data_IF_671839047393
#
_entry.id   IF_671839047393
#
_cell.length_a   1.000
_cell.length_b   1.000
_cell.length_c   1.000
_cell.angle_alpha   90.00
_cell.angle_beta   90.00
_cell.angle_gamma   90.00
#
_symmetry.space_group_name_H-M   'P 1'
#
loop_
_entity.id
_entity.type
_entity.pdbx_description
1 polymer ?
#
# COMPACT_ATOMS: atom_id res chain seq x y z
N UNK A 1 -14.00 -32.36 -42.06
CA UNK A 1 -12.76 -31.66 -40.98
C UNK A 1 -13.45 -30.92 -40.50
N UNK A 2 -13.73 -31.25 -38.87
CA UNK A 2 -14.01 -30.31 -37.88
C UNK A 2 -12.84 -29.42 -37.47
N UNK A 3 -12.56 -28.60 -37.30
CA UNK A 3 -11.72 -27.43 -37.26
C UNK A 3 -12.58 -27.67 -35.34
N UNK A 4 -12.73 -28.14 -34.22
CA UNK A 4 -13.06 -27.93 -32.93
C UNK A 4 -11.36 -27.09 -31.98
N UNK A 5 -11.81 -25.76 -32.72
CA UNK A 5 -10.52 -24.85 -31.57
C UNK A 5 -11.49 -25.42 -29.91
N UNK A 6 -10.86 -26.29 -29.19
CA UNK A 6 -11.34 -25.97 -27.47
C UNK A 6 -11.43 -24.73 -27.15
N UNK A 7 -12.57 -24.20 -26.75
CA UNK A 7 -13.02 -23.13 -26.20
C UNK A 7 -11.56 -22.93 -24.64
N UNK A 8 -11.03 -22.35 -24.74
CA UNK A 8 -10.04 -22.50 -23.40
C UNK A 8 -10.80 -22.39 -22.03
N UNK A 9 -10.53 -23.12 -21.64
CA UNK A 9 -11.48 -23.32 -20.16
C UNK A 9 -10.76 -22.84 -18.97
N UNK A 10 -11.79 -21.81 -18.09
CA UNK A 10 -11.14 -21.24 -16.99
C UNK A 10 -10.96 -22.34 -16.04
N UNK A 11 -9.74 -22.15 -15.26
CA UNK A 11 -9.04 -22.69 -14.45
C UNK A 11 -9.33 -21.82 -12.86
N UNK A 12 -9.11 -22.18 -11.88
CA UNK A 12 -9.05 -21.63 -10.36
C UNK A 12 -7.51 -21.78 -10.04
N UNK A 13 -7.08 -20.37 -9.41
CA UNK A 13 -5.89 -20.09 -8.87
C UNK A 13 -5.85 -19.74 -7.93
N UNK A 14 -4.90 -20.20 -6.89
CA UNK A 14 -5.03 -19.51 -5.41
C UNK A 14 -3.57 -18.10 -5.62
N UNK A 15 -4.12 -16.94 -5.22
CA UNK A 15 -3.53 -15.64 -5.12
C UNK A 15 -3.32 -14.79 -3.68
N UNK A 16 -1.79 -14.68 -3.62
CA UNK A 16 -1.79 -14.12 -2.24
C UNK A 16 -1.02 -12.44 -2.63
N UNK A 17 -1.50 -11.70 -2.11
CA UNK A 17 -1.03 -10.23 -2.43
C UNK A 17 -0.47 -9.72 -0.77
N UNK A 18 0.41 -9.67 -0.64
CA UNK A 18 1.72 -8.88 0.15
C UNK A 18 2.13 -7.63 0.14
N UNK A 19 1.89 -6.64 0.96
CA UNK A 19 1.65 -5.13 0.83
C UNK A 19 2.83 -4.91 1.87
N UNK A 20 4.22 -4.87 1.97
CA UNK A 20 5.20 -4.57 2.84
C UNK A 20 5.09 -2.94 3.06
N UNK A 21 3.53 -2.82 3.22
CA UNK A 21 3.55 -1.09 3.30
C UNK A 21 2.56 -0.86 5.05
N UNK A 22 2.68 0.04 6.20
CA UNK A 22 1.45 0.05 6.64
C UNK A 22 0.27 0.59 5.90
N UNK A 23 -0.48 -0.36 6.44
CA UNK A 23 -2.22 -0.48 5.49
C UNK A 23 -3.24 -1.02 6.54
N UNK A 24 -4.08 0.37 7.30
CA UNK A 24 -5.11 -0.30 8.01
C UNK A 24 -6.11 -0.78 7.20
N UNK A 25 -7.15 -1.61 8.40
CA UNK A 25 -8.19 -2.40 7.43
C UNK A 25 -8.92 -1.73 6.52
N UNK A 26 -9.12 -0.59 6.53
CA UNK A 26 -9.81 0.30 5.97
C UNK A 26 -9.57 0.86 4.69
N UNK A 27 -8.17 0.43 4.66
CA UNK A 27 -7.28 1.12 3.12
C UNK A 27 -7.27 -0.56 2.43
N UNK A 28 -6.99 -1.57 3.38
CA UNK A 28 -7.39 -3.15 2.93
C UNK A 28 -7.95 -3.49 1.94
N UNK A 29 -9.00 -3.13 2.96
CA UNK A 29 -10.89 -3.56 2.08
C UNK A 29 -11.37 -2.79 0.57
N UNK A 30 -10.62 -1.04 1.05
CA UNK A 30 -10.85 -0.78 -0.43
C UNK A 30 -9.84 -1.51 -1.63
N UNK A 31 -8.69 -2.14 -1.00
CA UNK A 31 -7.78 -2.48 -2.30
C UNK A 31 -8.53 -3.72 -2.87
N UNK A 32 -9.37 -4.42 -1.75
CA UNK A 32 -9.78 -5.58 -2.15
C UNK A 32 -11.31 -5.55 -2.73
N UNK A 33 -12.10 -4.28 -2.75
CA UNK A 33 -13.35 -4.13 -3.21
C UNK A 33 -12.95 -3.49 -4.76
N UNK A 34 -11.39 -2.94 -4.85
CA UNK A 34 -10.84 -2.48 -6.19
C UNK A 34 -10.30 -3.81 -7.20
N UNK A 35 -9.72 -4.48 -6.70
CA UNK A 35 -9.46 -5.93 -7.39
C UNK A 35 -10.32 -6.88 -8.01
N UNK A 36 -11.39 -7.02 -6.67
CA UNK A 36 -12.39 -7.89 -7.00
C UNK A 36 -13.76 -7.16 -7.56
N UNK A 37 -13.70 -5.78 -7.74
CA UNK A 37 -14.91 -5.27 -8.25
C UNK A 37 -14.34 -4.35 -9.09
N UNK A 38 -13.31 -4.40 -9.66
CA UNK A 38 -13.51 -3.40 -10.97
C UNK A 38 -11.67 -4.61 -11.95
N UNK A 39 -10.84 -4.53 -11.20
CA UNK A 39 -9.50 -5.01 -11.87
C UNK A 39 -10.24 -6.43 -12.77
N UNK A 40 -10.53 -7.34 -12.04
CA UNK A 40 -10.74 -9.04 -12.35
C UNK A 40 -11.65 -9.01 -13.59
N UNK A 41 -13.07 -8.23 -13.43
CA UNK A 41 -14.03 -8.36 -14.24
C UNK A 41 -13.20 -7.90 -15.39
N UNK A 42 -12.39 -6.72 -15.50
CA UNK A 42 -11.98 -6.23 -16.68
C UNK A 42 -11.41 -7.16 -17.52
N UNK A 43 -10.89 -8.07 -17.04
CA UNK A 43 -10.16 -8.97 -17.65
C UNK A 43 -10.69 -10.90 -17.83
N UNK A 44 -12.19 -10.48 -17.65
CA UNK A 44 -12.81 -12.14 -17.93
C UNK A 44 -12.42 -12.75 -16.53
N UNK A 45 -11.86 -12.40 -15.27
CA UNK A 45 -11.66 -13.29 -14.15
C UNK A 45 -12.90 -12.60 -13.52
N UNK A 46 -12.82 -13.86 -12.26
CA UNK A 46 -13.76 -13.55 -10.88
C UNK A 46 -12.85 -13.62 -9.87
N UNK A 47 -13.24 -13.42 -8.25
CA UNK A 47 -12.53 -13.81 -7.43
C UNK A 47 -13.38 -14.22 -6.20
N UNK A 48 -13.10 -15.23 -5.58
CA UNK A 48 -13.17 -14.92 -3.69
C UNK A 48 -12.11 -14.60 -3.51
N UNK A 49 -12.62 -13.73 -1.90
CA UNK A 49 -11.92 -13.24 -1.14
C UNK A 49 -11.90 -14.25 -0.20
N UNK A 50 -10.47 -15.03 -0.07
CA UNK A 50 -11.12 -16.55 1.20
C UNK A 50 -10.29 -16.04 2.55
N UNK A 51 -8.84 -15.04 2.63
CA UNK A 51 -8.25 -14.70 4.07
C UNK A 51 -7.72 -13.18 3.58
N UNK A 52 -6.96 -12.75 4.52
CA UNK A 52 -6.38 -11.81 4.42
C UNK A 52 -6.05 -11.21 5.92
N UNK A 53 -5.43 -10.24 6.32
CA UNK A 53 -4.88 -9.65 7.71
C UNK A 53 -4.15 -8.41 7.50
N UNK A 54 -4.60 -7.60 8.29
CA UNK A 54 -3.48 -6.24 8.37
C UNK A 54 -2.29 -6.51 9.74
N UNK A 55 -1.35 -7.01 9.51
CA UNK A 55 -0.26 -6.71 10.89
C UNK A 55 -0.25 -6.07 11.03
N UNK A 56 -0.31 -5.65 13.08
CA UNK A 56 -0.20 -4.92 13.56
C UNK A 56 1.53 -5.31 14.40
N UNK A 57 1.70 -4.35 14.63
CA UNK A 57 3.39 -3.82 15.69
C UNK A 57 2.50 -4.10 17.14
N UNK A 58 3.81 -4.15 17.64
CA UNK A 58 3.55 -4.49 19.42
C UNK A 58 2.37 -2.75 19.73
N UNK A 59 3.22 -2.14 19.14
CA UNK A 59 1.92 -0.63 19.66
C UNK A 59 0.65 -0.11 19.19
N UNK A 60 0.50 -1.51 18.54
CA UNK A 60 -0.96 -1.40 17.08
C UNK A 60 -1.09 -1.06 16.33
N UNK A 61 0.29 -0.63 15.54
CA UNK A 61 0.32 0.13 14.25
C UNK A 61 0.58 -1.02 13.12
N UNK A 62 -0.22 -0.31 12.03
CA UNK A 62 -0.35 -1.52 10.82
C UNK A 62 0.75 -1.41 10.44
N UNK A 63 1.57 -2.56 9.70
CA UNK A 63 2.86 -2.61 9.73
C UNK A 63 3.14 -3.33 8.31
N UNK A 64 2.17 -4.18 7.65
CA UNK A 64 2.12 -4.77 6.52
C UNK A 64 0.27 -5.12 6.29
N UNK A 65 0.00 -5.68 5.15
CA UNK A 65 -1.13 -6.06 5.10
C UNK A 65 -0.86 -7.07 3.92
N UNK A 66 -2.10 -8.71 4.10
CA UNK A 66 -2.41 -9.56 2.80
C UNK A 66 -3.68 -9.69 2.35
N UNK A 67 -3.59 -9.89 1.11
CA UNK A 67 -5.43 -10.28 0.69
C UNK A 67 -4.86 -11.56 0.18
N UNK A 68 -5.96 -12.55 0.52
CA UNK A 68 -5.41 -14.00 -0.38
C UNK A 68 -7.48 -14.28 -1.38
N UNK A 69 -6.74 -14.61 -2.22
CA UNK A 69 -7.84 -14.50 -3.33
C UNK A 69 -7.75 -16.16 -3.95
N UNK A 70 -8.96 -16.46 -4.62
CA UNK A 70 -9.17 -18.07 -5.22
C UNK A 70 -9.81 -17.14 -6.62
N UNK A 71 -8.71 -17.07 -7.54
CA UNK A 71 -9.47 -16.47 -8.84
C UNK A 71 -9.41 -17.31 -9.80
N UNK A 72 -10.34 -17.91 -10.63
CA UNK A 72 -10.67 -17.78 -12.14
C UNK A 72 -11.02 -17.58 -12.99
N UNK A 73 -10.11 -18.06 -13.96
CA UNK A 73 -9.75 -17.12 -15.05
C UNK A 73 -9.20 -17.78 -16.35
N UNK A 74 -9.58 -17.52 -17.58
CA UNK A 74 -8.95 -18.23 -18.54
C UNK A 74 -7.71 -18.44 -18.83
N UNK A 75 -6.90 -16.87 -18.54
CA UNK A 75 -5.69 -16.42 -18.57
C UNK A 75 -5.39 -16.36 -17.78
N UNK A 76 -4.50 -16.58 -16.84
CA UNK A 76 -3.88 -16.35 -15.54
C UNK A 76 -2.80 -15.64 -15.56
N UNK A 77 -1.95 -15.74 -16.69
CA UNK A 77 -0.61 -14.99 -16.83
C UNK A 77 -1.24 -13.54 -16.90
N UNK A 78 -2.12 -12.93 -17.77
CA UNK A 78 -2.53 -12.37 -18.16
C UNK A 78 -3.17 -11.45 -17.12
N UNK A 79 -4.14 -12.40 -16.03
CA UNK A 79 -3.96 -11.62 -14.88
C UNK A 79 -3.26 -10.87 -14.26
N UNK A 80 -2.04 -12.17 -14.14
CA UNK A 80 -1.23 -11.95 -13.44
C UNK A 80 -0.12 -10.02 -13.63
N UNK A 81 0.24 -10.08 -14.78
CA UNK A 81 0.92 -9.39 -15.75
C UNK A 81 0.17 -7.88 -15.28
N UNK A 82 -1.72 -7.84 -15.51
CA UNK A 82 -2.14 -6.12 -15.19
C UNK A 82 -2.41 -5.98 -13.65
N UNK A 83 -2.33 -7.47 -12.99
CA UNK A 83 -2.46 -7.25 -11.33
C UNK A 83 -0.91 -6.56 -11.03
N UNK A 84 0.45 -6.67 -11.70
CA UNK A 84 1.16 -6.52 -11.22
C UNK A 84 1.51 -5.26 -11.41
N UNK A 85 1.30 -4.78 -12.97
CA UNK A 85 1.10 -3.62 -13.46
C UNK A 85 0.04 -2.14 -12.70
N UNK A 86 -0.91 -2.92 -12.29
CA UNK A 86 -1.87 -1.82 -11.32
C UNK A 86 -1.29 -1.53 -9.97
N UNK A 87 -0.56 -2.92 -9.29
CA UNK A 87 -0.13 -2.47 -8.14
C UNK A 87 0.66 -1.31 -8.33
N UNK A 88 2.26 -1.97 -9.22
CA UNK A 88 3.47 -0.95 -9.53
C UNK A 88 2.63 0.14 -9.58
N UNK A 89 1.52 0.59 -10.60
CA UNK A 89 0.97 1.75 -10.71
C UNK A 89 0.20 2.65 -9.51
N UNK A 90 -0.28 1.69 -8.87
CA UNK A 90 -0.75 2.66 -7.36
C UNK A 90 0.41 2.58 -6.61
N UNK A 91 2.13 2.54 -6.96
CA UNK A 91 3.21 3.00 -6.19
C UNK A 91 3.05 1.95 -4.83
N UNK A 92 3.07 0.87 -4.52
CA UNK A 92 3.35 0.09 -3.47
C UNK A 92 4.62 -0.21 -3.07
N UNK A 93 4.98 -0.27 -1.80
CA UNK A 93 6.46 -0.10 -1.43
C UNK A 93 6.77 -1.72 -1.85
N UNK A 94 8.45 -1.13 -2.27
CA UNK A 94 9.36 -1.99 -2.29
C UNK A 94 9.23 -3.13 -1.18
N UNK A 95 9.63 -4.87 -1.71
CA UNK A 95 9.27 -5.64 -0.71
C UNK A 95 7.80 -6.47 -1.14
N UNK A 96 7.14 -5.64 -1.04
CA UNK A 96 5.60 -6.29 -1.65
C UNK A 96 5.91 -7.26 -2.81
N UNK A 97 4.98 -8.29 -2.60
CA UNK A 97 4.79 -9.42 -3.59
C UNK A 97 3.23 -9.73 -3.99
N UNK A 98 3.25 -10.19 -5.28
CA UNK A 98 2.24 -11.35 -5.21
C UNK A 98 2.47 -12.78 -5.58
N UNK A 99 1.56 -13.76 -5.04
CA UNK A 99 1.99 -15.15 -5.22
C UNK A 99 0.92 -15.69 -6.01
N UNK A 100 0.87 -16.89 -7.38
CA UNK A 100 -0.02 -17.10 -7.66
C UNK A 100 0.69 -18.78 -7.72
N UNK A 101 -0.51 -19.55 -7.38
CA UNK A 101 -0.15 -20.99 -6.83
C UNK A 101 1.40 -21.21 -6.38
N UNK A 102 1.57 -20.37 -5.99
CA UNK A 102 2.75 -20.73 -4.65
C UNK A 102 3.98 -19.72 -5.54
N UNK A 103 3.87 -19.43 -6.67
CA UNK A 103 5.11 -18.94 -7.39
C UNK A 103 4.99 -17.20 -7.16
N UNK A 104 6.18 -16.61 -6.34
CA UNK A 104 6.02 -14.94 -5.95
C UNK A 104 6.78 -14.75 -7.11
N UNK A 105 6.09 -12.93 -7.10
CA UNK A 105 6.34 -12.10 -8.58
C UNK A 105 6.83 -10.84 -7.50
N UNK A 106 7.80 -10.63 -7.33
CA UNK A 106 7.71 -9.53 -6.55
C UNK A 106 7.56 -8.13 -7.24
N UNK A 107 6.88 -7.31 -6.36
CA UNK A 107 6.06 -5.83 -6.88
C UNK A 107 6.49 -4.33 -6.22
N UNK A 108 6.66 -3.20 -6.56
CA UNK A 108 6.85 -2.16 -5.76
C UNK A 108 7.93 -1.58 -5.92
N UNK A 109 7.94 -0.12 -6.06
CA UNK A 109 9.10 0.45 -6.51
C UNK A 109 9.56 1.84 -5.14
N UNK A 110 8.53 1.88 -4.57
CA UNK A 110 7.99 3.14 -3.44
C UNK A 110 8.71 2.58 -2.08
N UNK A 111 9.10 3.98 -1.71
CA UNK A 111 9.43 3.55 -0.04
C UNK A 111 8.68 4.91 0.66
N UNK A 112 8.61 4.20 1.93
CA UNK A 112 7.78 5.06 3.10
C UNK A 112 7.85 5.71 3.74
N UNK A 113 7.21 6.75 4.77
CA UNK A 113 7.97 7.42 5.66
C UNK A 113 6.61 7.52 6.58
N UNK A 114 6.63 7.00 7.50
CA UNK A 114 5.88 7.74 9.02
C UNK A 114 6.09 8.71 9.60
N UNK A 115 5.14 10.01 9.87
CA UNK A 115 5.41 10.41 10.61
C UNK A 115 4.64 10.65 12.01
N UNK A 116 4.74 10.25 12.97
CA UNK A 116 4.03 10.02 14.42
C UNK A 116 4.12 11.21 15.02
N UNK A 117 2.84 11.71 15.41
CA UNK A 117 2.52 12.95 15.96
C UNK A 117 1.95 12.52 17.94
N UNK A 118 2.36 13.44 18.32
CA UNK A 118 1.76 13.31 19.95
C UNK A 118 0.84 14.43 20.21
N UNK A 119 -0.05 14.82 19.09
CA UNK A 119 -1.22 15.48 19.19
C UNK A 119 -2.10 14.69 19.75
N UNK A 120 -1.93 14.69 21.56
CA UNK A 120 -3.39 13.55 21.67
C UNK A 120 -4.47 14.89 22.33
N UNK A 121 -4.46 15.97 21.85
CA UNK A 121 -5.56 16.77 21.78
C UNK A 121 -5.42 17.96 21.07
N UNK A 122 -4.43 18.06 19.78
CA UNK A 122 -5.14 19.30 18.81
C UNK A 122 -6.49 19.08 18.41
N UNK A 123 -6.98 20.46 18.73
CA UNK A 123 -8.22 21.12 18.14
C UNK A 123 -8.11 20.56 16.05
N UNK A 124 -9.11 20.23 15.96
CA UNK A 124 -9.44 20.26 14.57
C UNK A 124 -8.68 21.20 13.70
N UNK A 125 -8.87 22.35 13.92
CA UNK A 125 -8.10 23.23 13.25
C UNK A 125 -6.40 23.56 13.21
N UNK A 126 -5.89 22.75 14.18
CA UNK A 126 -4.09 22.31 14.11
C UNK A 126 -3.88 21.76 13.00
N UNK A 127 -4.93 20.70 13.29
CA UNK A 127 -4.40 19.37 11.98
C UNK A 127 -4.51 19.94 10.54
N UNK A 128 -5.89 20.79 10.10
CA UNK A 128 -5.70 21.42 8.98
C UNK A 128 -4.28 22.32 8.68
N UNK A 129 -3.90 23.15 9.65
CA UNK A 129 -2.33 23.76 9.52
C UNK A 129 -1.28 22.79 9.23
N UNK A 130 -1.01 22.09 9.65
CA UNK A 130 -0.48 20.70 9.90
C UNK A 130 -0.37 20.14 8.43
N UNK A 131 -1.24 19.70 7.69
CA UNK A 131 -1.86 19.03 6.46
C UNK A 131 -1.58 19.97 5.69
N UNK A 132 -1.34 21.26 5.50
CA UNK A 132 -1.58 22.11 4.44
C UNK A 132 -0.05 21.92 4.38
N UNK A 133 0.74 22.56 5.55
CA UNK A 133 2.39 22.88 5.78
C UNK A 133 3.36 21.39 5.47
N UNK A 134 2.67 20.51 5.44
CA UNK A 134 3.21 19.24 5.08
C UNK A 134 3.01 18.89 3.53
N UNK A 135 1.96 19.63 3.10
CA UNK A 135 1.29 19.04 0.97
C UNK A 135 2.26 20.43 0.87
N UNK A 136 2.49 21.04 1.60
CA UNK A 136 3.79 22.38 0.53
C UNK A 136 5.57 21.94 0.80
N UNK A 137 5.31 21.31 1.85
CA UNK A 137 6.88 20.68 1.90
C UNK A 137 7.07 19.67 1.05
N UNK A 138 6.46 18.82 0.45
CA UNK A 138 6.25 17.38 -0.21
C UNK A 138 6.32 18.20 -1.80
N UNK A 139 5.79 19.58 -1.93
CA UNK A 139 6.43 19.75 -3.31
C UNK A 139 4.64 19.82 -3.95
N UNK A 140 3.79 19.65 -3.74
CA UNK A 140 2.13 19.45 -4.18
C UNK A 140 2.42 18.26 -5.22
N UNK A 141 2.73 17.35 -4.92
CA UNK A 141 2.59 15.71 -5.91
C UNK A 141 4.01 15.36 -6.30
N UNK A 142 5.18 15.92 -6.26
CA UNK A 142 6.50 15.26 -6.39
C UNK A 142 7.11 14.17 -5.19
N UNK A 143 5.98 14.25 -4.02
CA UNK A 143 6.33 12.95 -3.19
C UNK A 143 5.02 12.82 -2.97
N UNK A 144 4.60 11.26 -3.20
CA UNK A 144 3.15 10.69 -2.61
C UNK A 144 2.50 11.10 -1.53
N UNK A 145 1.85 11.78 -1.29
CA UNK A 145 0.54 11.68 0.14
C UNK A 145 0.01 10.19 -0.16
N UNK A 146 0.12 9.63 0.77
CA UNK A 146 -0.33 8.59 0.89
C UNK A 146 -1.89 9.02 1.62
N UNK A 147 -2.75 8.75 1.54
CA UNK A 147 -3.86 9.47 2.02
C UNK A 147 -4.71 8.30 2.94
N UNK A 148 -3.59 8.12 3.76
CA UNK A 148 -3.65 6.76 5.26
C UNK A 148 -3.29 7.91 6.62
N UNK A 149 -4.24 8.27 7.34
CA UNK A 149 -3.84 8.71 8.32
C UNK A 149 -4.40 7.92 9.35
N UNK A 150 -3.70 7.42 10.12
CA UNK A 150 -4.23 6.22 10.92
C UNK A 150 -4.37 6.96 12.78
N UNK A 151 -5.09 6.04 13.75
CA UNK A 151 -4.62 6.73 15.08
C UNK A 151 -3.61 5.79 15.82
N UNK A 152 -2.01 6.53 15.66
CA UNK A 152 -1.72 5.85 16.73
C UNK A 152 -1.61 6.03 18.36
N UNK A 153 -0.54 5.05 18.72
CA UNK A 153 -0.83 5.04 20.24
C UNK A 153 -1.00 6.58 21.26
N UNK A 154 -0.25 7.75 20.56
CA UNK A 154 0.03 9.16 20.85
C UNK A 154 -0.57 10.00 19.97
N UNK A 155 -1.84 9.87 18.87
CA UNK A 155 -1.81 10.45 18.04
C UNK A 155 -1.84 10.44 16.83
N UNK A 156 -2.61 10.72 16.12
CA UNK A 156 -2.31 10.32 14.01
C UNK A 156 -0.84 10.00 13.68
N UNK A 157 -0.51 9.05 13.29
CA UNK A 157 0.62 8.92 12.11
C UNK A 157 -0.20 9.14 10.58
N UNK A 158 0.71 10.00 10.08
CA UNK A 158 0.71 10.16 8.77
C UNK A 158 1.80 9.69 8.04
N UNK A 159 1.22 8.74 6.83
CA UNK A 159 1.89 8.18 5.74
C UNK A 159 2.55 8.62 4.59
N UNK A 160 3.70 8.63 4.65
CA UNK A 160 3.95 8.95 3.04
C UNK A 160 4.77 8.30 2.24
N UNK A 161 4.71 8.24 0.75
CA UNK A 161 5.27 7.23 -0.44
C UNK A 161 5.95 7.99 -1.27
N UNK A 162 6.86 7.78 -1.44
CA UNK A 162 7.65 8.20 -2.87
C UNK A 162 8.87 7.36 -3.57
N UNK A 163 9.43 7.82 -4.43
CA UNK A 163 10.63 7.20 -5.20
C UNK A 163 11.88 7.14 -4.09
N UNK A 164 11.75 7.61 -3.06
CA UNK A 164 13.40 7.45 -2.03
C UNK A 164 12.21 8.13 -0.57
N UNK A 165 12.71 7.33 0.44
CA UNK A 165 12.84 7.83 1.65
C UNK A 165 13.25 9.11 2.26
N UNK A 166 14.85 8.88 1.37
CA UNK A 166 15.55 10.16 1.81
C UNK A 166 15.14 11.57 1.30
N UNK A 167 14.43 11.32 0.26
CA UNK A 167 14.14 12.88 -0.44
C UNK A 167 12.32 12.94 0.60
N UNK A 168 11.57 12.24 1.29
CA UNK A 168 10.71 12.59 1.68
C UNK A 168 11.20 13.44 3.09
N UNK A 169 12.18 12.17 3.71
CA UNK A 169 12.78 13.36 4.73
C UNK A 169 13.49 14.14 4.77
N UNK A 170 14.45 14.47 3.40
CA UNK A 170 14.88 15.71 3.72
C UNK A 170 13.52 16.91 2.94
N UNK A 171 12.58 16.52 2.88
CA UNK A 171 11.51 17.66 2.49
C UNK A 171 10.49 18.12 3.67
N UNK A 172 10.46 16.57 4.44
CA UNK A 172 9.94 17.15 5.51
C UNK A 172 10.59 17.95 6.86
N UNK A 173 11.62 17.38 6.92
CA UNK A 173 12.39 18.03 8.23
C UNK A 173 12.62 19.32 7.96
N UNK A 174 13.15 20.29 7.68
CA UNK A 174 12.55 21.56 7.68
C UNK A 174 11.49 22.27 7.78
N UNK A 175 10.10 21.25 7.97
CA UNK A 175 9.15 21.98 7.94
C UNK A 175 8.38 21.63 9.53
N UNK A 176 9.10 20.52 9.91
CA UNK A 176 8.42 19.90 11.48
C UNK A 176 8.96 20.86 12.81
N UNK A 177 9.92 21.35 12.45
CA UNK A 177 10.77 22.17 14.09
C UNK A 177 9.76 24.00 13.63
N UNK A 178 9.01 24.13 12.29
CA UNK A 178 8.28 25.78 12.45
C UNK A 178 6.56 25.45 12.66
N UNK A 179 6.26 24.22 12.54
CA UNK A 179 5.15 24.17 13.39
C UNK A 179 5.09 23.32 14.62
N UNK A 180 4.78 24.30 15.67
CA UNK A 180 4.71 24.37 17.48
C UNK A 180 4.12 23.00 17.37
N UNK A 181 3.23 22.35 16.96
CA UNK A 181 2.57 21.35 17.39
C UNK A 181 3.11 20.32 17.04
N UNK A 182 4.66 20.23 15.93
CA UNK A 182 5.27 18.88 15.42
C UNK A 182 6.44 18.79 16.32
N UNK A 183 6.78 19.74 17.60
CA UNK A 183 8.08 19.71 17.81
C UNK A 183 8.56 18.80 18.29
N UNK A 184 7.56 17.68 18.59
CA UNK A 184 7.99 16.30 19.60
C UNK A 184 8.16 15.37 18.77
N UNK A 185 7.06 15.32 16.92
CA UNK A 185 6.78 14.46 15.99
C UNK A 185 7.79 14.08 15.61
N UNK A 186 8.00 12.21 15.44
CA UNK A 186 9.10 11.61 15.15
C UNK A 186 8.59 11.32 13.55
N UNK A 187 9.83 11.19 12.69
CA UNK A 187 9.89 10.79 11.38
C UNK A 187 10.71 8.86 11.56
N UNK A 188 9.97 7.81 11.05
CA UNK A 188 10.57 6.90 10.68
C UNK A 188 10.46 5.94 9.17
N UNK A 189 10.97 5.87 8.99
CA UNK A 189 11.49 5.06 7.16
C UNK A 189 11.25 3.80 7.78
N UNK A 190 10.14 3.09 6.83
CA UNK A 190 9.48 1.86 7.43
C UNK A 190 9.56 0.74 6.54
N UNK A 191 9.99 1.23 5.32
CA UNK A 191 10.32 0.28 3.97
C UNK A 191 11.22 -1.14 4.31
N UNK A 192 10.72 -2.11 4.58
CA UNK A 192 11.40 -3.12 4.53
C UNK A 192 11.73 -3.71 2.97
N UNK A 193 13.19 -3.18 2.90
CA UNK A 193 14.08 -3.46 1.70
C UNK A 193 15.38 -3.51 1.77
N UNK A 194 16.17 -4.16 2.33
CA UNK A 194 17.50 -5.00 2.35
C UNK A 194 17.19 -6.32 2.62
N UNK A 195 17.39 -6.95 1.57
CA UNK A 195 17.70 -8.62 1.30
C UNK A 195 16.91 -9.36 1.45
N UNK A 196 15.72 -10.12 0.71
CA UNK A 196 15.80 -11.47 0.26
C UNK A 196 16.52 -11.44 -1.08
N UNK A 197 17.53 -11.78 -1.50
CA UNK A 197 18.52 -12.51 -2.13
C UNK A 197 19.03 -13.29 -1.46
N UNK A 198 18.55 -14.67 -2.20
CA UNK A 198 19.11 -16.17 -2.18
C UNK A 198 18.06 -16.82 -2.42
#
# INVERSE_FOLDING_TARGET
MPLFSRKPQSSTHAVTIHFAQPMSPHVRHAQEDGIVGTLLPQLDASAVIIGGGTALSAEGEPVAADIELTVTAVDIDRVTIELLGVLESNGIARGSWVAVDGRKHPVGSTEYVLLRTHLHSAASEDLTGVTIALQAALGSGAIGWHDETYAGATGPVFVFSGSSAESILAALRPTLPLHSSLGAAELASVTAGAAESK
#
